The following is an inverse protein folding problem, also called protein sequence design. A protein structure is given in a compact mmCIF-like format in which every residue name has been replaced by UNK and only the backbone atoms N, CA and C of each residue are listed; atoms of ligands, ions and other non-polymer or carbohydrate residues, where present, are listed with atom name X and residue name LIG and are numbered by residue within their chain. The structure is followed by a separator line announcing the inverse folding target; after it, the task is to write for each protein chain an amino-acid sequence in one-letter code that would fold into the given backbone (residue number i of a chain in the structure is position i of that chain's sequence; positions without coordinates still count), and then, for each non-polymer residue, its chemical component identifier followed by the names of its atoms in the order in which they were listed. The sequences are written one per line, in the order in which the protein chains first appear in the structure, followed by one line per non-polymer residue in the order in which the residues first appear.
data_IF_191715020176
#
_entry.id   IF_191715020176
#
_cell.length_a   1.000
_cell.length_b   1.000
_cell.length_c   1.000
_cell.angle_alpha   90.00
_cell.angle_beta   90.00
_cell.angle_gamma   90.00
#
_symmetry.space_group_name_H-M   'P 1'
#
loop_
_entity.id
_entity.type
_entity.pdbx_description
1 polymer ?
#
# COMPACT_ATOMS: atom_id res chain seq x y z
N UNK A 1 22.36 33.90 -11.95
CA UNK A 1 22.49 33.10 -12.69
C UNK A 1 21.36 33.78 -13.82
N UNK A 2 22.15 33.92 -15.31
CA UNK A 2 21.32 34.06 -16.35
C UNK A 2 20.43 32.66 -17.24
N UNK A 3 19.12 33.26 -17.30
CA UNK A 3 17.92 32.06 -18.20
C UNK A 3 18.15 33.07 -18.88
N UNK A 4 18.41 32.28 -19.94
CA UNK A 4 17.96 33.02 -21.67
C UNK A 4 16.60 32.16 -21.96
N UNK A 5 15.39 32.65 -22.67
CA UNK A 5 14.41 31.81 -22.57
C UNK A 5 14.22 32.37 -24.55
N UNK A 6 14.21 31.22 -25.63
CA UNK A 6 14.56 31.70 -26.82
C UNK A 6 12.93 31.46 -27.64
N UNK A 7 12.89 32.13 -28.64
CA UNK A 7 11.77 31.99 -29.66
C UNK A 7 10.45 32.14 -29.07
N UNK A 8 9.77 32.64 -28.00
CA UNK A 8 8.68 32.54 -27.71
C UNK A 8 7.86 33.90 -28.06
N UNK A 9 7.69 33.96 -29.43
CA UNK A 9 7.02 34.86 -30.33
C UNK A 9 5.73 35.59 -29.61
N UNK A 10 4.83 34.69 -28.89
CA UNK A 10 3.92 35.48 -28.54
C UNK A 10 3.88 35.77 -27.21
N UNK A 11 5.40 36.10 -26.65
CA UNK A 11 5.41 36.98 -25.32
C UNK A 11 4.58 35.56 -24.35
N UNK A 12 4.43 34.47 -24.86
CA UNK A 12 3.28 34.02 -23.60
C UNK A 12 4.03 33.72 -21.86
N UNK A 13 5.20 33.35 -22.08
CA UNK A 13 6.38 33.12 -20.76
C UNK A 13 5.74 33.90 -19.75
N UNK A 14 5.73 35.16 -20.23
CA UNK A 14 5.69 36.33 -18.87
C UNK A 14 4.45 36.43 -18.31
N UNK A 15 3.05 35.61 -19.33
CA UNK A 15 1.81 35.70 -18.91
C UNK A 15 1.50 34.71 -18.20
N UNK A 16 2.52 33.64 -18.18
CA UNK A 16 2.43 32.47 -17.11
C UNK A 16 2.09 32.59 -15.77
N UNK A 17 1.35 31.87 -14.70
CA UNK A 17 1.49 32.01 -13.20
C UNK A 17 2.75 31.97 -12.63
N UNK A 18 3.23 30.91 -13.57
CA UNK A 18 4.68 30.52 -12.95
C UNK A 18 5.79 31.05 -13.30
N UNK A 19 5.97 32.29 -14.37
CA UNK A 19 6.78 33.05 -14.41
C UNK A 19 7.37 33.40 -13.32
N UNK A 20 6.51 34.18 -11.97
CA UNK A 20 7.29 34.81 -10.79
C UNK A 20 7.94 33.87 -10.42
N UNK A 21 8.33 32.59 -10.47
CA UNK A 21 8.95 31.49 -10.30
C UNK A 21 10.88 32.02 -11.00
N UNK A 22 10.62 32.92 -11.91
CA UNK A 22 11.71 33.19 -12.63
C UNK A 22 12.32 34.74 -12.15
N UNK A 23 11.41 35.52 -11.15
CA UNK A 23 11.85 37.02 -10.83
C UNK A 23 13.21 36.93 -9.93
N UNK A 24 13.21 35.82 -9.29
CA UNK A 24 14.51 35.98 -8.58
C UNK A 24 16.01 35.75 -9.00
N UNK A 25 15.46 35.72 -10.44
CA UNK A 25 16.35 35.23 -11.77
C UNK A 25 16.62 36.64 -12.52
N UNK A 26 17.99 36.43 -13.37
CA UNK A 26 17.79 37.25 -14.67
C UNK A 26 17.34 36.51 -15.55
N UNK A 27 16.13 36.40 -15.40
CA UNK A 27 15.90 35.81 -16.76
C UNK A 27 15.56 36.87 -18.06
N UNK A 28 15.75 36.33 -19.29
CA UNK A 28 15.55 37.13 -20.71
C UNK A 28 14.48 36.35 -21.42
N UNK A 29 13.66 36.95 -21.69
CA UNK A 29 12.49 36.30 -22.71
C UNK A 29 12.71 37.06 -24.09
N UNK A 30 13.31 36.08 -25.24
CA UNK A 30 13.72 36.78 -26.58
C UNK A 30 11.62 35.84 -27.32
N UNK A 31 11.63 37.32 -28.41
CA UNK A 31 10.11 36.75 -28.87
C UNK A 31 11.09 36.92 -30.07
N UNK A 32 11.97 37.54 -30.60
CA UNK A 32 12.25 37.09 -31.81
C UNK A 32 13.14 36.21 -32.16
N UNK A 33 13.34 35.22 -33.03
CA UNK A 33 14.26 34.26 -33.70
C UNK A 33 15.06 34.92 -34.73
N UNK A 34 16.71 34.84 -33.77
CA UNK A 34 17.92 35.24 -34.66
C UNK A 34 18.41 33.99 -35.22
N UNK A 35 18.75 33.84 -36.81
CA UNK A 35 19.64 32.88 -36.98
C UNK A 35 21.15 32.90 -37.55
N UNK A 36 21.99 32.08 -37.45
CA UNK A 36 23.08 32.44 -37.85
C UNK A 36 23.79 31.97 -36.05
N UNK A 37 25.32 31.62 -36.57
CA UNK A 37 26.05 31.42 -34.95
C UNK A 37 26.97 32.67 -34.82
N UNK A 38 27.16 33.60 -35.52
CA UNK A 38 27.61 34.83 -34.95
C UNK A 38 26.79 35.61 -34.33
N UNK A 39 25.57 35.77 -34.62
CA UNK A 39 24.54 36.85 -33.51
C UNK A 39 23.75 35.79 -32.55
N UNK A 40 23.96 34.55 -32.48
CA UNK A 40 23.28 33.99 -31.62
C UNK A 40 24.65 33.77 -30.81
N UNK A 41 25.45 33.16 -31.13
CA UNK A 41 26.58 33.41 -29.86
C UNK A 41 27.28 34.78 -29.00
N UNK A 42 27.11 35.90 -29.53
CA UNK A 42 26.70 36.93 -28.95
C UNK A 42 25.82 37.22 -27.70
N UNK A 43 24.43 37.10 -28.67
CA UNK A 43 22.95 36.94 -27.77
C UNK A 43 23.00 35.62 -26.54
N UNK A 44 23.57 35.04 -26.84
CA UNK A 44 23.94 33.87 -25.65
C UNK A 44 25.11 33.71 -24.62
N UNK A 45 26.25 35.31 -25.06
CA UNK A 45 27.29 34.99 -24.35
C UNK A 45 27.46 34.55 -23.14
N UNK A 46 26.72 35.15 -22.38
CA UNK A 46 26.40 35.27 -20.60
C UNK A 46 25.42 34.44 -20.44
N UNK A 47 24.42 33.69 -21.23
CA UNK A 47 23.31 32.89 -20.66
C UNK A 47 24.50 31.47 -20.37
N UNK A 48 24.03 31.10 -18.56
CA UNK A 48 23.89 30.75 -17.51
C UNK A 48 22.84 29.09 -18.03
N UNK A 49 21.82 29.52 -18.25
CA UNK A 49 20.62 28.35 -18.86
C UNK A 49 20.01 28.90 -20.12
N UNK A 50 19.98 28.19 -20.81
CA UNK A 50 19.06 28.41 -21.86
C UNK A 50 18.15 27.53 -22.27
N UNK A 51 16.77 28.33 -22.40
CA UNK A 51 15.21 27.58 -22.68
C UNK A 51 14.82 27.50 -23.90
N UNK A 52 14.97 26.89 -24.87
CA UNK A 52 14.50 26.46 -26.17
C UNK A 52 12.79 26.22 -26.36
N UNK A 53 12.38 26.99 -27.16
CA UNK A 53 11.16 26.43 -27.26
C UNK A 53 10.97 25.28 -28.52
N UNK A 54 10.79 24.43 -28.52
CA UNK A 54 10.36 23.06 -29.83
C UNK A 54 12.09 22.84 -30.32
N UNK A 55 12.39 22.67 -31.31
CA UNK A 55 13.20 22.59 -32.02
C UNK A 55 13.55 23.64 -33.37
N UNK A 56 13.35 24.96 -32.73
CA UNK A 56 13.43 26.45 -33.55
C UNK A 56 14.67 26.55 -33.29
N UNK A 57 15.56 26.71 -32.49
CA UNK A 57 16.98 27.18 -32.55
C UNK A 57 18.09 25.74 -32.83
N UNK A 58 18.73 25.83 -33.77
CA UNK A 58 19.89 24.98 -33.38
C UNK A 58 21.44 25.22 -32.02
N UNK A 59 21.24 24.41 -31.69
CA UNK A 59 22.59 24.14 -30.82
C UNK A 59 23.61 23.05 -31.42
N UNK A 60 24.25 23.54 -32.50
CA UNK A 60 25.46 23.21 -32.95
C UNK A 60 26.21 22.78 -31.65
N UNK A 61 27.50 22.03 -32.27
CA UNK A 61 28.72 22.00 -31.19
C UNK A 61 29.79 23.19 -31.47
N UNK A 62 29.78 23.89 -32.55
CA UNK A 62 30.51 25.07 -33.02
C UNK A 62 29.81 26.34 -32.47
N UNK A 63 28.60 26.36 -31.92
CA UNK A 63 27.83 27.55 -31.22
C UNK A 63 28.26 27.26 -29.29
N UNK A 64 28.09 25.71 -29.15
CA UNK A 64 27.51 25.24 -27.66
C UNK A 64 29.37 25.52 -27.13
N UNK A 65 30.35 25.57 -28.07
CA UNK A 65 32.02 25.68 -27.92
C UNK A 65 31.82 27.27 -27.86
N UNK A 66 31.01 28.24 -28.25
CA UNK A 66 31.70 29.73 -28.04
C UNK A 66 30.82 30.18 -26.51
N UNK A 67 30.18 29.58 -25.59
CA UNK A 67 29.00 29.82 -24.88
C UNK A 67 29.79 29.01 -23.48
N UNK A 68 31.23 29.83 -23.11
CA UNK A 68 31.71 29.39 -21.80
C UNK A 68 30.94 29.66 -20.54
N UNK A 69 29.96 29.64 -20.22
CA UNK A 69 29.11 30.11 -18.94
C UNK A 69 27.85 29.16 -18.48
N UNK A 70 27.43 28.43 -19.96
CA UNK A 70 26.31 27.98 -20.24
C UNK A 70 26.53 26.65 -19.37
N UNK A 71 25.44 26.00 -18.55
CA UNK A 71 25.65 24.71 -17.57
C UNK A 71 24.29 24.48 -18.10
N UNK A 72 23.32 24.37 -18.37
CA UNK A 72 22.16 23.46 -18.78
C UNK A 72 21.40 24.59 -19.62
N UNK A 73 20.87 23.49 -20.84
CA UNK A 73 19.98 23.61 -21.84
C UNK A 73 18.78 22.90 -21.60
N UNK A 74 17.57 23.34 -21.67
CA UNK A 74 16.11 23.17 -21.01
C UNK A 74 15.32 23.39 -22.78
N UNK A 75 15.01 22.22 -23.08
CA UNK A 75 14.12 22.04 -24.24
C UNK A 75 12.72 21.82 -23.97
N UNK A 76 11.67 22.51 -24.61
CA UNK A 76 10.09 22.56 -24.37
C UNK A 76 10.12 21.43 -25.54
N UNK A 77 9.59 20.20 -24.91
CA UNK A 77 8.98 19.13 -25.60
C UNK A 77 10.36 17.89 -25.59
N UNK A 78 10.16 16.95 -26.49
CA UNK A 78 11.54 15.95 -26.43
C UNK A 78 12.69 16.21 -27.16
N UNK A 79 13.76 16.75 -27.13
CA UNK A 79 15.45 16.55 -27.35
C UNK A 79 15.09 16.02 -28.85
N UNK A 80 15.35 16.78 -29.51
CA UNK A 80 15.41 16.76 -31.14
C UNK A 80 16.72 16.86 -31.73
N UNK A 81 17.00 16.75 -33.13
CA UNK A 81 18.19 16.85 -33.90
C UNK A 81 19.02 18.31 -34.13
N UNK A 82 18.08 19.23 -32.78
CA UNK A 82 18.10 20.61 -33.06
C UNK A 82 19.33 20.85 -31.69
N UNK A 83 19.93 20.06 -30.83
CA UNK A 83 20.73 20.06 -29.91
C UNK A 83 21.70 19.20 -29.86
N UNK A 84 23.15 18.94 -30.23
CA UNK A 84 24.13 18.23 -29.87
C UNK A 84 24.04 17.54 -28.51
N UNK A 85 23.48 16.76 -28.20
CA UNK A 85 23.34 15.90 -26.66
C UNK A 85 25.22 15.82 -26.23
N UNK A 86 26.13 15.44 -27.31
CA UNK A 86 27.33 14.79 -27.66
C UNK A 86 28.20 16.09 -27.08
N UNK A 87 27.88 17.31 -27.73
CA UNK A 87 28.53 18.42 -27.33
C UNK A 87 28.52 19.23 -25.83
N UNK A 88 27.47 18.81 -25.40
CA UNK A 88 26.52 19.31 -24.20
C UNK A 88 27.40 18.52 -23.73
N UNK A 89 27.46 17.15 -23.62
CA UNK A 89 28.30 15.80 -22.30
C UNK A 89 29.74 16.52 -22.30
N UNK A 90 30.04 16.80 -23.53
CA UNK A 90 31.85 16.87 -23.39
C UNK A 90 32.33 18.06 -22.71
N UNK A 91 31.49 18.63 -22.63
CA UNK A 91 31.42 20.16 -21.98
C UNK A 91 30.85 20.42 -20.70
N UNK A 92 30.45 19.34 -19.82
CA UNK A 92 29.63 18.78 -18.87
C UNK A 92 28.46 20.12 -18.44
N UNK A 93 28.05 20.04 -20.11
CA UNK A 93 26.01 21.15 -19.90
C UNK A 93 25.32 20.22 -19.81
N UNK A 94 24.64 19.86 -18.50
CA UNK A 94 23.14 19.36 -18.53
C UNK A 94 22.13 19.66 -19.64
N UNK A 95 21.63 18.92 -19.92
CA UNK A 95 20.02 18.94 -21.14
C UNK A 95 19.46 18.61 -19.97
N UNK A 96 17.89 18.75 -20.28
CA UNK A 96 16.99 18.98 -19.69
C UNK A 96 15.76 18.84 -20.85
N UNK A 97 15.21 18.04 -21.09
CA UNK A 97 13.60 17.72 -21.52
C UNK A 97 12.31 18.32 -21.02
N UNK A 98 11.02 18.30 -21.21
CA UNK A 98 9.83 18.77 -20.73
C UNK A 98 9.53 17.17 -21.09
N UNK A 99 10.03 16.46 -21.99
CA UNK A 99 9.37 14.86 -21.65
C UNK A 99 10.08 13.95 -20.39
N UNK A 100 10.96 14.94 -19.57
CA UNK A 100 11.82 14.14 -18.77
C UNK A 100 10.99 14.58 -17.34
N UNK A 101 10.93 16.10 -17.54
CA UNK A 101 10.12 16.43 -16.23
C UNK A 101 8.84 15.77 -16.09
N UNK A 102 8.34 15.61 -17.34
CA UNK A 102 6.43 15.13 -17.33
C UNK A 102 6.73 13.62 -16.48
N UNK A 103 7.49 12.35 -17.09
CA UNK A 103 8.12 11.66 -16.29
C UNK A 103 8.38 11.88 -15.05
N UNK A 104 9.06 12.55 -14.88
CA UNK A 104 9.43 12.90 -13.30
C UNK A 104 7.86 13.19 -12.38
N UNK A 105 7.16 14.27 -13.07
CA UNK A 105 6.42 15.28 -12.34
C UNK A 105 4.91 13.99 -12.38
N UNK A 106 4.97 12.62 -13.42
CA UNK A 106 4.12 11.93 -13.46
C UNK A 106 3.67 10.22 -11.74
N UNK A 107 2.47 10.53 -11.59
CA UNK A 107 2.12 9.31 -10.42
C UNK A 107 2.53 8.39 -10.72
N UNK A 108 2.31 7.80 -12.18
CA UNK A 108 2.84 6.93 -13.29
C UNK A 108 3.55 6.66 -14.35
N UNK A 109 4.53 6.48 -15.03
CA UNK A 109 5.19 6.29 -16.30
C UNK A 109 4.87 4.93 -16.75
N UNK A 110 3.88 4.79 -17.98
CA UNK A 110 4.02 3.88 -18.60
C UNK A 110 5.85 2.94 -19.60
N UNK A 111 6.33 2.24 -19.46
CA UNK A 111 7.71 2.24 -19.88
C UNK A 111 7.16 1.11 -21.11
N UNK A 112 6.44 0.42 -21.36
CA UNK A 112 6.12 -0.02 -22.75
C UNK A 112 5.02 1.12 -23.94
N UNK A 113 4.83 1.54 -24.92
CA UNK A 113 4.06 1.98 -25.47
C UNK A 113 2.39 1.50 -25.75
N UNK A 114 1.59 2.39 -25.88
CA UNK A 114 -0.04 1.87 -25.86
C UNK A 114 -0.51 2.19 -24.88
N UNK A 115 -2.08 1.61 -24.60
CA UNK A 115 -3.16 2.14 -23.55
C UNK A 115 -3.35 1.04 -23.05
N UNK A 116 -2.71 -0.49 -22.81
CA UNK A 116 -2.54 -1.84 -22.58
C UNK A 116 -2.32 -1.53 -20.71
N UNK A 117 -0.88 -0.62 -21.01
CA UNK A 117 -0.30 -0.58 -19.39
C UNK A 117 -1.77 0.39 -18.41
N UNK A 118 -2.25 1.57 -19.40
CA UNK A 118 -3.25 2.07 -18.20
C UNK A 118 -4.11 1.19 -17.68
N UNK A 119 -4.69 -0.23 -18.29
CA UNK A 119 -5.49 -0.99 -17.82
C UNK A 119 -4.89 -1.64 -16.50
N UNK A 120 -3.98 -2.15 -17.40
CA UNK A 120 -2.50 -3.22 -15.96
C UNK A 120 -2.71 -2.71 -14.75
N UNK A 121 -2.50 -0.72 -15.00
CA UNK A 121 -2.60 -0.22 -13.43
C UNK A 121 -3.85 -0.12 -13.11
N UNK A 122 -4.77 0.17 -13.72
CA UNK A 122 -6.53 0.25 -12.61
C UNK A 122 -6.70 -1.13 -12.66
N UNK A 123 -6.31 -2.44 -12.70
CA UNK A 123 -6.35 -3.42 -12.01
C UNK A 123 -5.79 -4.07 -11.16
N UNK A 124 -4.31 -3.90 -11.38
CA UNK A 124 -3.54 -3.87 -10.01
C UNK A 124 -4.18 -2.95 -9.00
N UNK A 125 -4.15 -1.69 -9.69
CA UNK A 125 -4.98 -0.98 -8.11
C UNK A 125 -5.99 -1.08 -7.63
N UNK A 126 -6.91 -1.61 -8.58
CA UNK A 126 -8.39 -2.44 -7.51
C UNK A 126 -8.36 -3.79 -6.95
N UNK A 127 -6.79 -4.47 -6.88
CA UNK A 127 -6.38 -5.20 -6.41
C UNK A 127 -6.12 -5.28 -5.12
N UNK A 128 -5.28 -4.22 -5.47
CA UNK A 128 -4.31 -3.68 -4.12
C UNK A 128 -5.27 -2.96 -3.29
N UNK A 129 -6.66 -2.50 -3.87
CA UNK A 129 -7.54 -1.72 -2.54
C UNK A 129 -7.75 -3.14 -2.12
N UNK A 130 -8.49 -3.87 -2.81
CA UNK A 130 -9.32 -4.54 -2.22
C UNK A 130 -8.53 -5.20 -1.01
N UNK A 131 -7.21 -5.98 -1.04
CA UNK A 131 -6.36 -6.19 -0.13
C UNK A 131 -6.11 -5.59 1.35
N UNK A 132 -6.27 -4.71 0.74
CA UNK A 132 -5.84 -3.05 1.29
C UNK A 132 -7.09 -3.33 2.59
N UNK A 133 -8.21 -2.84 1.96
CA UNK A 133 -9.73 -3.48 2.14
C UNK A 133 -9.69 -4.47 3.60
N UNK A 134 -9.71 -5.70 3.18
CA UNK A 134 -9.56 -6.96 3.54
C UNK A 134 -8.61 -6.71 4.97
N UNK A 135 -7.76 -6.08 4.76
CA UNK A 135 -6.08 -6.19 6.09
C UNK A 135 -6.69 -5.42 7.01
N UNK A 136 -7.66 -3.56 6.64
CA UNK A 136 -7.99 -3.07 7.60
C UNK A 136 -8.99 -3.22 8.49
N UNK A 137 -10.06 -4.24 7.45
CA UNK A 137 -10.83 -5.09 8.15
C UNK A 137 -10.40 -5.86 9.29
N UNK A 138 -9.90 -6.80 8.87
CA UNK A 138 -9.43 -7.52 9.80
C UNK A 138 -8.38 -6.99 11.19
N UNK A 139 -7.65 -6.63 10.72
CA UNK A 139 -6.61 -5.76 11.83
C UNK A 139 -7.69 -4.90 12.63
N UNK A 140 -8.62 -3.85 12.19
CA UNK A 140 -9.99 -3.04 13.05
C UNK A 140 -10.65 -4.12 14.09
N UNK A 141 -11.06 -5.01 13.25
CA UNK A 141 -11.88 -6.27 14.73
C UNK A 141 -10.79 -6.87 15.19
N UNK A 142 -9.66 -7.14 14.97
CA UNK A 142 -8.95 -7.71 15.79
C UNK A 142 -8.02 -6.81 17.10
N UNK A 143 -7.98 -5.53 16.91
CA UNK A 143 -8.12 -5.04 17.86
C UNK A 143 -8.56 -4.49 18.68
N UNK A 144 -10.20 -4.37 18.43
CA UNK A 144 -10.97 -4.37 19.28
C UNK A 144 -11.46 -5.64 19.99
N UNK A 145 -11.22 -7.01 19.85
CA UNK A 145 -11.40 -8.29 20.43
C UNK A 145 -10.18 -8.19 21.10
N UNK A 146 -9.21 -8.17 20.93
CA UNK A 146 -8.12 -8.86 21.44
C UNK A 146 -8.25 -7.53 23.13
N UNK A 147 -8.38 -6.47 22.66
CA UNK A 147 -8.07 -5.09 24.04
C UNK A 147 -9.38 -5.18 24.62
N UNK A 148 -10.63 -5.91 23.99
CA UNK A 148 -11.79 -5.70 24.90
C UNK A 148 -11.83 -7.29 26.08
N UNK A 149 -11.43 -8.41 25.28
CA UNK A 149 -11.10 -9.61 25.97
C UNK A 149 -10.44 -9.93 26.46
N UNK A 150 -9.15 -8.99 26.84
CA UNK A 150 -8.31 -8.93 27.64
C UNK A 150 -8.67 -8.15 28.64
N UNK A 151 -9.18 -6.91 28.73
CA UNK A 151 -9.52 -6.00 29.60
C UNK A 151 -10.66 -6.83 30.35
N UNK A 152 -11.81 -6.95 29.64
CA UNK A 152 -13.35 -7.90 30.36
C UNK A 152 -12.66 -9.14 30.90
N UNK A 153 -11.56 -10.18 30.97
CA UNK A 153 -11.40 -10.82 30.69
C UNK A 153 -11.02 -10.54 31.92
N UNK A 154 -9.65 -9.67 32.40
CA UNK A 154 -9.21 -9.41 33.33
C UNK A 154 -10.11 -8.97 34.63
N UNK A 155 -11.11 -8.56 34.52
CA UNK A 155 -12.34 -7.94 35.35
C UNK A 155 -12.90 -9.16 35.82
N UNK A 156 -13.68 -9.85 34.67
CA UNK A 156 -14.33 -10.51 35.25
C UNK A 156 -13.96 -12.27 35.97
N UNK A 157 -12.71 -12.43 35.45
CA UNK A 157 -11.74 -13.20 36.29
C UNK A 157 -10.96 -13.04 37.48
N UNK A 158 -10.40 -12.09 37.91
CA UNK A 158 -9.62 -11.33 38.32
C UNK A 158 -8.15 -11.75 38.62
N UNK A 159 -7.97 -12.27 37.31
CA UNK A 159 -6.29 -13.06 37.12
C UNK A 159 -6.37 -13.07 35.75
N UNK A 160 -4.98 -12.50 34.99
CA UNK A 160 -4.66 -12.36 33.61
C UNK A 160 -4.89 -13.71 32.60
N UNK A 161 -5.83 -13.60 31.99
CA UNK A 161 -6.39 -14.63 30.77
C UNK A 161 -5.26 -15.28 30.22
N UNK A 162 -4.81 -14.54 29.49
CA UNK A 162 -3.80 -14.79 28.73
C UNK A 162 -2.05 -14.58 29.67
N UNK A 163 -0.78 -15.02 29.93
CA UNK A 163 0.27 -14.19 29.87
C UNK A 163 0.77 -13.51 29.25
N UNK A 164 2.05 -12.58 29.62
CA UNK A 164 2.59 -11.45 28.49
C UNK A 164 3.67 -12.88 27.39
N UNK A 165 4.11 -13.69 28.09
CA UNK A 165 4.96 -14.78 26.68
C UNK A 165 4.10 -14.97 26.18
N UNK A 166 2.83 -15.77 26.43
CA UNK A 166 1.74 -16.23 25.28
C UNK A 166 1.26 -14.91 24.83
N UNK A 167 1.45 -13.44 24.99
CA UNK A 167 0.83 -12.50 24.33
C UNK A 167 1.92 -12.13 23.25
N UNK A 168 3.58 -12.20 23.23
CA UNK A 168 3.89 -12.49 22.42
C UNK A 168 4.02 -13.06 21.47
N UNK A 169 4.01 -14.60 21.75
CA UNK A 169 3.65 -15.62 21.11
C UNK A 169 2.35 -15.21 19.59
N UNK A 170 1.48 -14.82 20.25
CA UNK A 170 0.67 -14.37 19.82
C UNK A 170 1.17 -13.03 18.37
N UNK A 171 1.09 -12.62 18.88
CA UNK A 171 1.72 -11.41 17.93
C UNK A 171 2.22 -12.03 16.57
N UNK A 172 3.34 -13.11 16.57
CA UNK A 172 4.21 -13.63 15.90
C UNK A 172 3.17 -14.17 15.18
N UNK A 173 2.30 -15.12 15.53
CA UNK A 173 1.41 -16.05 14.99
C UNK A 173 0.48 -16.05 14.34
N UNK A 174 -0.08 -14.40 14.43
CA UNK A 174 -1.04 -13.57 13.92
C UNK A 174 -0.16 -13.04 12.69
N UNK A 175 1.20 -12.45 13.03
CA UNK A 175 1.64 -11.12 11.87
C UNK A 175 2.12 -12.21 10.31
N UNK A 176 2.53 -13.54 10.31
CA UNK A 176 2.28 -14.33 9.56
C UNK A 176 1.60 -14.06 8.68
N UNK A 177 0.51 -14.59 8.80
CA UNK A 177 -0.76 -14.76 8.30
C UNK A 177 -1.30 -13.56 7.77
N UNK A 178 -1.36 -12.57 8.54
CA UNK A 178 -2.42 -11.17 8.56
C UNK A 178 -0.95 -10.64 7.40
N UNK A 179 -0.16 -10.90 7.48
CA UNK A 179 1.15 -10.20 6.17
C UNK A 179 0.66 -10.78 4.93
N UNK A 180 -0.05 -12.07 5.21
CA UNK A 180 -0.19 -12.79 3.69
C UNK A 180 -1.42 -12.66 2.94
N UNK A 181 -2.11 -11.54 3.79
CA UNK A 181 -3.34 -10.75 2.74
C UNK A 181 -2.99 -9.75 1.67
N UNK A 182 -1.49 -9.73 2.05
CA UNK A 182 -0.90 -8.53 0.85
C UNK A 182 -0.76 -9.77 -0.61
N UNK A 183 -0.88 -11.03 -0.36
CA UNK A 183 -0.08 -11.26 -1.45
C UNK A 183 -1.82 -12.23 -2.05
N UNK A 184 -2.25 -12.75 -1.45
CA UNK A 184 -3.37 -13.01 -1.64
C UNK A 184 -4.33 -12.76 -2.66
N UNK A 185 -5.26 -14.13 -3.37
CA UNK A 185 -5.93 -13.81 -4.61
C UNK A 185 -7.07 -13.07 -3.98
N UNK A 186 -7.31 -12.08 -5.21
CA UNK A 186 -8.75 -11.43 -4.83
C UNK A 186 -9.26 -10.71 -6.77
N UNK A 187 -10.26 -10.70 -6.69
CA UNK A 187 -11.08 -10.29 -7.73
C UNK A 187 -11.07 -8.57 -7.89
N UNK A 188 -10.67 -8.07 -8.87
CA UNK A 188 -10.87 -6.59 -8.86
C UNK A 188 -12.40 -5.94 -8.73
N UNK A 189 -12.71 -5.19 -7.97
CA UNK A 189 -13.86 -4.46 -7.98
C UNK A 189 -14.65 -4.36 -9.76
N UNK A 190 -15.78 -4.07 -10.00
CA UNK A 190 -15.95 -3.85 -11.32
C UNK A 190 -16.52 -2.27 -11.70
N UNK A 191 -16.61 -1.75 -10.34
CA UNK A 191 -16.48 -0.04 -9.75
C UNK A 191 -15.50 0.03 -9.15
N UNK A 192 -15.00 1.46 -9.50
CA UNK A 192 -14.75 2.33 -8.18
C UNK A 192 -14.82 2.09 -6.68
N UNK A 193 -13.69 1.72 -5.99
CA UNK A 193 -14.41 1.82 -4.55
C UNK A 193 -13.86 3.07 -3.89
N UNK A 194 -14.22 3.53 -2.95
CA UNK A 194 -14.02 4.69 -2.14
C UNK A 194 -14.12 4.11 -0.93
N UNK A 195 -12.64 4.33 0.04
CA UNK A 195 -12.74 4.43 1.41
C UNK A 195 -13.08 5.16 2.42
N UNK A 196 -14.71 4.13 2.47
CA UNK A 196 -15.50 4.32 4.02
C UNK A 196 -14.93 4.39 5.05
N UNK A 197 -13.47 4.69 5.63
CA UNK A 197 -13.57 4.07 6.96
C UNK A 197 -14.44 4.25 7.91
N UNK A 198 -15.52 5.58 8.35
CA UNK A 198 -16.38 5.08 9.60
C UNK A 198 -17.65 3.94 9.10
N UNK A 199 -17.38 3.57 8.04
CA UNK A 199 -18.52 2.08 7.28
C UNK A 199 -17.38 0.62 7.61
N UNK A 200 -16.25 0.68 7.56
CA UNK A 200 -15.48 -0.03 8.08
C UNK A 200 -15.33 -0.50 9.21
N UNK A 201 -15.04 0.39 9.73
CA UNK A 201 -15.11 0.28 11.32
C UNK A 201 -16.32 -0.04 11.88
N UNK A 202 -17.25 0.67 11.41
CA UNK A 202 -18.63 -0.08 11.64
C UNK A 202 -18.84 -1.70 11.70
N UNK A 203 -18.32 -2.20 10.50
CA UNK A 203 -18.71 -3.08 10.02
C UNK A 203 -17.56 -3.98 10.97
N UNK A 204 -16.13 -3.45 11.31
CA UNK A 204 -15.28 -4.63 12.12
C UNK A 204 -15.82 -4.63 14.30
N UNK A 205 -16.09 -3.54 14.19
CA UNK A 205 -17.01 -3.59 15.70
C UNK A 205 -17.79 -4.64 15.69
N UNK A 206 -18.94 -4.59 14.60
CA UNK A 206 -19.76 -5.78 14.68
C UNK A 206 -19.38 -7.25 14.52
N UNK A 207 -18.73 -7.29 13.75
CA UNK A 207 -17.83 -8.49 14.18
C UNK A 207 -17.00 -9.16 15.10
N UNK A 208 -16.50 -7.87 15.24
CA UNK A 208 -15.80 -7.79 16.84
C UNK A 208 -16.66 -8.66 17.66
N UNK A 209 -17.88 -8.14 18.24
CA UNK A 209 -18.48 -7.97 18.88
C UNK A 209 -19.44 -9.95 19.11
N UNK A 210 -19.28 -10.19 17.23
CA UNK A 210 -19.61 -11.90 17.26
C UNK A 210 -18.41 -12.30 17.80
N UNK A 211 -16.92 -12.35 17.39
CA UNK A 211 -15.83 -13.38 17.99
C UNK A 211 -15.92 -12.87 19.13
N UNK A 212 -16.12 -11.78 19.92
CA UNK A 212 -15.94 -11.93 21.56
C UNK A 212 -17.02 -12.61 22.20
N UNK A 213 -18.14 -12.65 21.45
CA UNK A 213 -19.64 -13.49 22.57
C UNK A 213 -18.73 -14.54 22.15
N UNK A 214 -18.29 -15.24 21.26
CA UNK A 214 -18.09 -16.50 20.77
C UNK A 214 -16.38 -16.49 21.81
N UNK A 215 -15.84 -15.92 21.70
CA UNK A 215 -14.41 -16.44 22.30
C UNK A 215 -14.81 -16.50 24.00
N UNK A 216 -15.68 -15.31 24.65
CA UNK A 216 -16.55 -15.43 25.81
C UNK A 216 -16.63 -16.82 26.51
N UNK A 217 -18.19 -17.34 25.51
CA UNK A 217 -18.78 -18.05 25.77
C UNK A 217 -18.30 -19.34 25.53
N UNK A 218 -16.81 -19.52 24.29
CA UNK A 218 -15.73 -20.89 24.32
C UNK A 218 -14.84 -20.65 25.98
N UNK A 219 -14.21 -19.53 26.24
CA UNK A 219 -13.93 -19.32 27.53
C UNK A 219 -14.51 -19.74 28.52
N UNK A 220 -15.50 -19.43 28.85
CA UNK A 220 -16.51 -20.21 30.37
C UNK A 220 -16.95 -21.27 30.06
N UNK A 221 -17.58 -21.80 29.17
CA UNK A 221 -17.59 -22.91 28.59
C UNK A 221 -16.75 -24.21 28.93
N UNK A 222 -15.35 -23.97 28.85
CA UNK A 222 -14.28 -24.65 28.47
C UNK A 222 -13.79 -24.86 30.51
N UNK A 223 -13.61 -23.25 31.01
CA UNK A 223 -13.34 -23.00 32.42
C UNK A 223 -14.78 -23.76 33.17
N UNK A 224 -15.95 -24.04 32.76
CA UNK A 224 -16.84 -24.76 33.79
C UNK A 224 -16.91 -26.23 33.71
N UNK A 225 -16.32 -26.91 32.28
CA UNK A 225 -16.37 -28.44 32.20
C UNK A 225 -15.30 -29.14 32.25
N UNK A 226 -14.34 -28.52 32.55
CA UNK A 226 -12.50 -29.34 32.30
C UNK A 226 -11.89 -28.57 33.55
N UNK A 227 -11.34 -29.10 34.23
CA UNK A 227 -10.45 -28.99 35.75
C UNK A 227 -9.01 -28.21 35.22
N UNK A 228 -9.07 -27.25 34.57
CA UNK A 228 -7.47 -27.10 33.75
C UNK A 228 -6.98 -25.86 34.99
N UNK A 229 -5.79 -25.84 34.92
CA UNK A 229 -4.86 -25.66 35.86
C UNK A 229 -5.01 -23.49 35.02
N UNK A 230 -4.48 -22.92 36.12
CA UNK A 230 -4.76 -21.22 35.25
C UNK A 230 -3.73 -20.95 33.72
N UNK A 231 -2.27 -21.70 33.82
CA UNK A 231 -1.78 -21.78 32.84
C UNK A 231 -2.42 -22.31 31.59
N UNK A 232 -2.83 -23.66 32.04
CA UNK A 232 -3.36 -24.54 30.78
C UNK A 232 -4.65 -23.67 30.17
N UNK A 233 -5.72 -22.69 31.41
CA UNK A 233 -6.56 -21.80 30.78
C UNK A 233 -5.70 -20.89 29.54
N UNK A 234 -4.79 -20.02 30.38
CA UNK A 234 -4.28 -19.48 29.53
C UNK A 234 -3.59 -19.82 28.27
N UNK A 235 -3.23 -20.86 28.09
CA UNK A 235 -2.83 -21.72 26.92
C UNK A 235 -4.27 -21.54 25.53
N UNK A 236 -5.55 -22.09 26.45
CA UNK A 236 -6.19 -21.92 25.74
C UNK A 236 -6.57 -21.35 25.32
N UNK A 237 -6.59 -19.84 25.82
CA UNK A 237 -6.78 -18.62 25.38
C UNK A 237 -6.30 -18.10 24.20
N UNK A 238 -4.38 -18.63 24.36
CA UNK A 238 -4.15 -18.41 23.21
C UNK A 238 -4.24 -18.83 22.16
N UNK A 239 -4.46 -20.38 21.73
CA UNK A 239 -5.30 -21.41 20.82
C UNK A 239 -6.48 -20.14 20.27
N UNK A 240 -7.63 -20.41 21.40
CA UNK A 240 -8.69 -19.32 21.40
C UNK A 240 -8.39 -18.44 20.32
N UNK A 241 -7.60 -17.21 20.16
CA UNK A 241 -7.19 -15.93 20.20
C UNK A 241 -6.86 -16.25 18.62
N UNK A 242 -6.12 -17.04 18.23
CA UNK A 242 -5.25 -17.86 16.94
C UNK A 242 -6.08 -18.28 16.05
N UNK A 243 -6.78 -19.12 16.33
CA UNK A 243 -8.22 -19.80 15.68
C UNK A 243 -9.07 -18.99 15.27
N UNK A 244 -9.38 -18.32 15.97
CA UNK A 244 -10.42 -17.31 15.93
C UNK A 244 -9.83 -16.06 14.66
N UNK A 245 -8.42 -15.77 14.85
CA UNK A 245 -7.77 -14.83 13.72
C UNK A 245 -7.92 -15.56 12.43
N UNK A 246 -7.60 -16.94 12.37
CA UNK A 246 -7.94 -17.72 11.14
C UNK A 246 -9.06 -17.81 10.30
N UNK A 247 -9.89 -18.05 11.47
CA UNK A 247 -11.60 -18.27 10.94
C UNK A 247 -11.87 -16.78 10.29
N UNK A 248 -11.84 -15.42 11.37
CA UNK A 248 -12.21 -13.82 10.55
C UNK A 248 -11.21 -13.80 9.45
N UNK A 249 -10.11 -14.28 8.82
CA UNK A 249 -9.28 -13.57 8.13
C UNK A 249 -9.74 -14.28 6.75
N UNK A 250 -10.49 -16.15 6.64
CA UNK A 250 -11.00 -16.69 5.68
C UNK A 250 -11.83 -15.93 5.16
N UNK A 251 -13.03 -15.31 6.35
CA UNK A 251 -14.89 -15.47 6.29
C UNK A 251 -14.70 -13.57 5.68
N UNK A 252 -13.54 -12.89 5.77
CA UNK A 252 -13.20 -11.67 5.92
C UNK A 252 -12.62 -11.71 4.19
N UNK A 253 -12.40 -12.84 3.84
CA UNK A 253 -10.91 -12.60 2.31
C UNK A 253 -11.76 -11.98 1.72
N UNK A 254 -13.49 -12.70 0.97
CA UNK A 254 -14.43 -12.71 0.55
C UNK A 254 -15.63 -11.90 0.13
N UNK A 255 -16.47 -11.05 -0.78
CA UNK A 255 -17.59 -10.58 -0.38
C UNK A 255 -18.49 -11.92 -0.55
N UNK A 256 -18.24 -13.14 -1.21
CA UNK A 256 -19.59 -14.24 -1.12
C UNK A 256 -18.93 -14.86 0.03
N UNK A 257 -19.29 -16.32 -0.28
CA UNK A 257 -19.35 -17.26 0.81
C UNK A 257 -17.61 -17.58 1.15
N UNK A 258 -17.22 -18.14 1.92
CA UNK A 258 -15.86 -18.96 2.28
C UNK A 258 -15.28 -19.03 0.89
N UNK A 259 -16.31 -20.45 0.55
CA UNK A 259 -15.79 -21.27 -0.26
C UNK A 259 -16.14 -21.16 -1.66
N UNK A 260 -16.69 -19.97 -2.32
CA UNK A 260 -16.56 -19.21 -3.64
C UNK A 260 -15.26 -19.25 -4.33
N UNK A 261 -14.35 -18.81 -3.62
CA UNK A 261 -12.56 -18.54 -4.04
C UNK A 261 -11.86 -18.82 -3.20
N UNK A 262 -11.16 -19.54 -3.90
CA UNK A 262 -9.94 -20.68 -3.13
C UNK A 262 -8.62 -19.45 -2.32
N UNK A 263 -7.75 -19.39 -1.94
CA UNK A 263 -6.64 -18.47 -0.92
C UNK A 263 -5.75 -18.65 -2.29
N UNK A 264 -4.74 -17.88 -1.80
CA UNK A 264 -3.56 -17.63 -2.35
C UNK A 264 -3.09 -19.05 -1.40
N UNK A 265 -2.07 -19.48 -2.31
CA UNK A 265 -0.97 -20.30 -2.17
C UNK A 265 0.10 -19.82 -1.03
N UNK A 266 0.64 -18.59 -1.00
CA UNK A 266 1.12 -18.36 0.39
C UNK A 266 0.69 -17.83 1.87
N UNK A 267 -0.83 -17.43 1.32
CA UNK A 267 -1.88 -17.42 2.45
C UNK A 267 -2.28 -18.77 2.85
N UNK A 268 -2.56 -19.85 2.35
CA UNK A 268 -3.14 -21.20 2.63
C UNK A 268 -1.86 -21.96 3.30
N UNK A 269 -0.43 -21.56 3.17
CA UNK A 269 0.72 -22.17 3.80
C UNK A 269 0.94 -21.83 4.43
N UNK A 270 0.82 -20.36 4.80
CA UNK A 270 0.94 -19.58 6.55
C UNK A 270 0.03 -19.91 7.31
N UNK A 271 -1.34 -20.24 6.92
CA UNK A 271 -2.35 -20.57 7.70
C UNK A 271 -1.81 -22.26 8.09
N UNK A 272 -1.63 -23.08 7.31
CA UNK A 272 -1.67 -23.97 7.62
C UNK A 272 -0.09 -24.39 8.49
N UNK A 273 0.73 -23.56 8.25
CA UNK A 273 2.50 -23.37 8.95
C UNK A 273 1.27 -23.16 10.41
N UNK A 274 0.93 -22.04 10.72
CA UNK A 274 0.83 -21.14 11.77
C UNK A 274 -0.31 -22.27 12.51
N UNK A 275 -1.59 -22.40 11.84
CA UNK A 275 -2.38 -23.88 13.04
C UNK A 275 -1.81 -24.71 13.55
N UNK A 276 -0.86 -25.42 12.41
CA UNK A 276 -0.18 -26.63 12.86
C UNK A 276 1.10 -26.58 13.66
N UNK A 277 1.89 -25.69 13.89
CA UNK A 277 2.77 -24.95 14.99
C UNK A 277 2.27 -24.92 16.33
N UNK A 278 1.43 -23.73 16.23
CA UNK A 278 0.70 -23.37 17.18
C UNK A 278 -0.12 -24.59 18.10
N UNK A 279 -0.52 -25.36 17.17
CA UNK A 279 -1.43 -26.64 17.57
C UNK A 279 0.07 -27.61 18.50
N UNK A 280 0.92 -27.99 17.76
CA UNK A 280 1.85 -29.01 18.54
C UNK A 280 2.21 -28.15 19.75
N UNK A 281 3.13 -27.19 19.64
CA UNK A 281 3.62 -26.01 20.50
C UNK A 281 2.15 -26.23 22.18
N UNK A 282 1.38 -25.84 21.89
CA UNK A 282 0.16 -26.38 23.01
C UNK A 282 0.08 -27.89 23.27
N UNK A 283 0.00 -28.81 22.56
CA UNK A 283 -0.16 -30.12 22.65
C UNK A 283 1.31 -30.71 23.53
N UNK A 284 2.27 -30.01 22.95
CA UNK A 284 3.97 -30.46 23.66
C UNK A 284 3.64 -29.49 24.90
N UNK A 285 3.25 -28.83 25.41
CA UNK A 285 3.93 -27.64 26.41
C UNK A 285 4.98 -26.96 26.31
N UNK A 286 5.30 -27.00 25.10
CA UNK A 286 6.61 -25.93 24.65
C UNK A 286 6.51 -24.25 24.23
N UNK A 287 6.68 -23.33 25.27
CA UNK A 287 6.77 -22.12 25.72
C UNK A 287 5.55 -21.83 26.23
N UNK A 288 4.66 -22.85 26.46
CA UNK A 288 3.37 -22.92 27.18
C UNK A 288 2.76 -24.23 28.30
N UNK A 289 1.56 -23.87 28.92
CA UNK A 289 1.48 -25.17 29.35
C UNK A 289 0.47 -26.31 28.81
N UNK A 290 0.98 -27.71 28.78
CA UNK A 290 0.48 -28.12 28.01
C UNK A 290 -1.14 -28.49 27.94
N UNK A 291 -2.04 -28.97 26.78
CA UNK A 291 -3.27 -29.07 26.53
C UNK A 291 -3.61 -30.59 26.25
N UNK A 292 -4.60 -31.06 26.71
CA UNK A 292 -4.89 -32.09 25.86
C UNK A 292 -5.02 -32.17 24.17
N UNK A 293 -4.27 -32.89 23.19
CA UNK A 293 -5.17 -32.64 21.64
C UNK A 293 -6.12 -33.09 21.07
N UNK A 294 -7.21 -33.54 22.31
CA UNK A 294 -8.51 -33.16 22.23
C UNK A 294 -8.99 -31.96 22.03
N UNK A 295 -8.91 -31.57 23.11
CA UNK A 295 -9.08 -29.89 23.42
C UNK A 295 -8.59 -28.74 22.36
N UNK A 296 -7.88 -28.71 21.81
CA UNK A 296 -6.80 -28.20 20.55
C UNK A 296 -7.81 -28.47 19.36
N UNK A 297 -8.06 -29.35 18.83
CA UNK A 297 -9.14 -30.22 18.08
C UNK A 297 -10.15 -30.01 17.90
N UNK A 298 -11.20 -29.85 19.37
CA UNK A 298 -11.97 -29.31 19.64
C UNK A 298 -12.36 -27.88 19.59
N UNK A 299 -11.18 -27.02 20.14
CA UNK A 299 -11.31 -25.21 19.68
C UNK A 299 -10.92 -25.03 18.45
N UNK A 300 -10.20 -25.89 17.98
CA UNK A 300 -10.17 -25.88 16.28
C UNK A 300 -11.55 -26.34 15.23
N UNK A 301 -11.72 -27.05 15.60
CA UNK A 301 -13.65 -27.41 15.26
C UNK A 301 -14.30 -26.38 15.65
N UNK A 302 -14.25 -25.98 16.98
CA UNK A 302 -15.42 -25.04 17.67
C UNK A 302 -15.16 -23.46 16.06
N UNK A 303 -13.85 -23.58 16.08
CA UNK A 303 -13.72 -21.98 15.41
C UNK A 303 -14.11 -22.28 13.95
N UNK A 304 -14.38 -23.29 13.43
CA UNK A 304 -14.17 -23.77 12.16
C UNK A 304 -15.83 -23.30 12.10
N UNK A 305 -16.35 -23.90 13.08
CA UNK A 305 -18.19 -23.82 13.04
C UNK A 305 -18.44 -22.34 13.02
N UNK A 306 -18.10 -21.54 14.14
CA UNK A 306 -17.81 -20.39 14.13
C UNK A 306 -17.42 -19.47 12.82
N UNK A 307 -16.58 -19.68 12.23
CA UNK A 307 -16.62 -19.11 10.54
C UNK A 307 -17.39 -19.52 9.82
N UNK A 308 -18.43 -20.52 9.97
CA UNK A 308 -19.55 -20.53 8.83
C UNK A 308 -20.79 -19.92 9.64
N UNK A 309 -20.66 -19.57 10.87
CA UNK A 309 -21.63 -18.44 11.46
C UNK A 309 -21.85 -17.46 11.19
N UNK A 310 -20.13 -16.69 11.42
CA UNK A 310 -19.46 -15.54 10.99
C UNK A 310 -20.00 -15.33 9.14
N UNK A 311 -19.78 -16.28 8.63
CA UNK A 311 -19.84 -16.20 6.89
C UNK A 311 -21.30 -16.32 6.86
N UNK A 312 -22.41 -16.76 7.27
CA UNK A 312 -23.84 -16.68 7.49
C UNK A 312 -24.27 -14.80 7.66
N UNK A 313 -23.56 -14.24 8.21
CA UNK A 313 -24.24 -12.97 8.87
C UNK A 313 -23.03 -11.97 8.06
N UNK A 314 -22.33 -12.37 7.58
CA UNK A 314 -21.17 -11.98 6.99
C UNK A 314 -22.01 -10.38 5.39
N UNK A 315 -23.05 -11.58 5.32
CA UNK A 315 -23.83 -10.87 4.12
C UNK A 315 -24.70 -9.61 4.06
N UNK A 316 -25.39 -9.47 5.66
CA UNK A 316 -25.93 -8.56 6.33
C UNK A 316 -25.55 -7.37 6.62
N UNK A 317 -24.11 -7.72 6.81
CA UNK A 317 -22.76 -6.53 7.40
C UNK A 317 -23.05 -6.04 6.42
N UNK A 318 -22.02 -6.65 5.00
CA UNK A 318 -21.80 -5.89 4.49
C UNK A 318 -22.29 -5.36 3.16
N UNK A 319 -23.92 -5.28 3.30
CA UNK A 319 -24.98 -4.63 2.79
C UNK A 319 -25.14 -4.03 3.49
N UNK A 320 -25.14 -3.64 5.05
CA UNK A 320 -25.86 -2.31 5.77
C UNK A 320 -24.39 -1.75 5.66
N UNK A 321 -23.25 -1.99 5.68
CA UNK A 321 -22.44 -1.34 5.56
C UNK A 321 -21.85 -0.35 4.28
N UNK A 322 -22.14 -1.35 3.38
CA UNK A 322 -21.79 -1.24 1.83
C UNK A 322 -20.40 -1.05 1.64
N UNK A 323 -19.76 -2.18 2.12
CA UNK A 323 -18.63 -2.68 1.81
C UNK A 323 -18.30 -2.85 0.64
N UNK A 324 -18.97 -3.53 -0.38
CA UNK A 324 -18.99 -4.49 -1.47
C UNK A 324 -20.24 -3.28 -2.50
#
# INVERSE_FOLDING_TARGET
MNIVILDDYQDVVRKLICASKLEPYNAKVFTNTVNGLGQLSVRLKDADVIVLNRERTQLSRALIGKLPKLKLVAQTGRVGANVDVNACTELGIAVASATDVAKAAAGVVLTDPGLGGVLTVVRAGREVHRRMLTYTLNKTLKTFEITVFLTLGLWLTGEFVISPMLIVLLLFANDFVTMSIATDRVLPAPKPQRWAVRRLVGAAAVFAALSLLFSFSAYWWIRSTQDLSTQQMQTVVFLLLVFTNQACIYVLRTDGRLWSFAPGRWMALASAGDVTLVSLLAALGWLMAPVPPALVAGLLASCAVFALALDATKHLAFQRFAIV
#
